data_IF_692943682763
#
_entry.id   IF_692943682763
#
_cell.length_a   1.000
_cell.length_b   1.000
_cell.length_c   1.000
_cell.angle_alpha   90.00
_cell.angle_beta   90.00
_cell.angle_gamma   90.00
#
_symmetry.space_group_name_H-M   'P 1'
#
loop_
_entity.id
_entity.type
_entity.pdbx_description
1 polymer ?
#
# COMPACT_ATOMS: atom_id res chain seq x y z
N UNK A 1 0.44 6.11 -19.85
CA UNK A 1 0.55 6.49 -21.10
C UNK A 1 1.77 7.87 -20.58
N UNK A 2 3.52 7.16 -20.39
CA UNK A 2 3.88 8.76 -20.64
C UNK A 2 3.99 9.03 -21.72
N UNK A 3 4.03 11.17 -21.48
CA UNK A 3 4.09 12.43 -22.49
C UNK A 3 5.09 12.55 -22.70
N UNK A 4 5.44 12.66 -23.98
CA UNK A 4 6.64 13.15 -23.95
C UNK A 4 7.20 14.60 -23.22
N UNK A 5 8.47 14.92 -23.04
CA UNK A 5 9.09 15.76 -22.14
C UNK A 5 8.55 17.20 -22.99
N UNK A 6 9.01 17.37 -24.73
CA UNK A 6 8.63 18.26 -25.53
C UNK A 6 7.02 18.65 -25.12
N UNK A 7 6.15 18.20 -25.40
CA UNK A 7 4.61 17.80 -24.94
C UNK A 7 4.59 18.50 -23.84
N UNK A 8 5.17 18.14 -22.32
CA UNK A 8 5.18 18.51 -21.26
C UNK A 8 5.16 19.87 -20.91
N UNK A 9 6.46 20.35 -21.84
CA UNK A 9 7.48 21.59 -21.54
C UNK A 9 6.68 22.77 -22.48
N UNK A 10 5.18 22.37 -23.76
CA UNK A 10 4.44 23.25 -23.61
C UNK A 10 3.17 23.12 -23.56
N UNK A 11 2.85 22.31 -22.76
CA UNK A 11 1.47 22.43 -21.88
C UNK A 11 1.23 22.88 -20.56
N UNK A 12 2.50 22.88 -19.81
CA UNK A 12 2.48 23.04 -18.54
C UNK A 12 3.38 24.46 -18.52
N UNK A 13 2.57 24.84 -16.81
CA UNK A 13 3.26 26.32 -16.47
C UNK A 13 4.54 25.76 -15.89
N UNK A 14 5.91 26.79 -15.77
CA UNK A 14 6.83 26.81 -15.44
C UNK A 14 6.16 26.31 -13.58
N UNK A 15 5.52 26.34 -12.89
CA UNK A 15 5.43 26.24 -11.59
C UNK A 15 4.80 24.54 -11.79
N UNK A 16 3.95 23.82 -12.65
CA UNK A 16 3.49 23.11 -13.09
C UNK A 16 4.48 21.84 -13.21
N UNK A 17 5.50 22.43 -13.98
CA UNK A 17 6.71 21.37 -15.10
C UNK A 17 7.72 21.42 -13.57
N UNK A 18 7.95 22.27 -13.03
CA UNK A 18 8.93 21.87 -11.62
C UNK A 18 8.40 21.16 -11.06
N UNK A 19 6.90 20.91 -10.78
CA UNK A 19 6.24 20.03 -9.29
C UNK A 19 6.62 18.44 -10.56
N UNK A 20 6.09 18.79 -11.80
CA UNK A 20 6.24 17.02 -12.36
C UNK A 20 7.95 16.46 -12.66
N UNK A 21 8.70 17.19 -12.84
CA UNK A 21 10.05 17.60 -12.78
C UNK A 21 10.81 16.88 -11.19
N UNK A 22 10.67 16.93 -10.15
CA UNK A 22 10.39 16.52 -9.03
C UNK A 22 10.13 15.13 -8.80
N UNK A 23 9.01 15.04 -9.98
CA UNK A 23 8.30 13.61 -9.68
C UNK A 23 9.17 12.24 -10.77
N UNK A 24 10.33 13.36 -11.20
CA UNK A 24 11.12 11.89 -12.35
C UNK A 24 12.02 11.50 -11.61
N UNK A 25 12.56 10.62 -12.28
CA UNK A 25 13.50 9.54 -11.68
C UNK A 25 14.97 10.72 -12.42
N UNK A 26 16.06 10.66 -11.95
CA UNK A 26 16.29 10.18 -10.50
C UNK A 26 15.87 11.00 -9.49
N UNK A 27 15.61 12.33 -9.55
CA UNK A 27 15.63 13.07 -8.72
C UNK A 27 14.30 12.52 -7.43
N UNK A 28 13.38 11.55 -8.04
CA UNK A 28 12.10 11.34 -6.94
C UNK A 28 13.03 10.57 -5.84
N UNK A 29 13.98 9.37 -6.33
CA UNK A 29 14.69 8.67 -5.33
C UNK A 29 15.85 9.53 -4.00
N UNK A 30 15.80 10.86 -4.35
CA UNK A 30 16.63 11.20 -3.46
C UNK A 30 15.89 11.76 -2.59
N UNK A 31 14.20 12.40 -3.02
CA UNK A 31 13.20 12.82 -2.15
C UNK A 31 12.79 12.35 -0.87
N UNK A 32 12.84 13.11 0.51
CA UNK A 32 12.56 12.70 1.58
C UNK A 32 11.01 12.27 1.63
N UNK A 33 10.41 11.46 2.49
CA UNK A 33 9.11 11.04 2.96
C UNK A 33 8.18 12.26 3.02
N UNK A 34 8.53 13.36 3.60
CA UNK A 34 7.75 14.35 3.69
C UNK A 34 7.59 15.80 2.20
N UNK A 35 8.37 15.77 1.79
CA UNK A 35 8.83 16.25 0.37
C UNK A 35 7.55 15.25 -0.45
N UNK A 36 8.27 13.95 -0.40
CA UNK A 36 7.16 13.26 -1.53
C UNK A 36 5.84 13.59 -1.27
N UNK A 37 5.29 13.59 0.05
CA UNK A 37 3.88 14.16 0.37
C UNK A 37 3.64 15.37 -0.39
N UNK A 38 4.21 16.27 0.01
CA UNK A 38 4.09 17.52 -0.28
C UNK A 38 4.20 17.74 -2.40
N UNK A 39 5.27 17.10 -2.21
CA UNK A 39 4.86 17.18 -4.44
C UNK A 39 3.46 16.73 -4.42
N UNK A 40 3.22 15.22 -4.02
CA UNK A 40 1.95 14.19 -4.06
C UNK A 40 0.70 14.91 -3.80
N UNK A 41 0.54 16.05 -3.02
CA UNK A 41 -0.56 16.99 -2.87
C UNK A 41 -0.63 18.17 -3.68
N UNK A 42 0.70 18.66 -3.76
CA UNK A 42 1.12 19.78 -5.40
C UNK A 42 0.37 19.18 -6.12
N UNK A 43 0.75 18.13 -6.91
CA UNK A 43 0.58 17.39 -7.79
C UNK A 43 -1.47 17.04 -8.16
N UNK A 44 -2.04 16.22 -6.80
CA UNK A 44 -3.41 16.17 -6.70
C UNK A 44 -4.31 17.82 -7.32
N UNK A 45 -3.63 18.47 -6.71
CA UNK A 45 -4.23 20.34 -6.29
C UNK A 45 -4.76 20.70 -7.66
N UNK A 46 -2.92 20.06 -9.03
CA UNK A 46 -3.18 20.43 -10.47
C UNK A 46 -4.04 19.63 -11.10
N UNK A 47 -3.82 18.19 -10.98
CA UNK A 47 -5.00 16.94 -11.34
C UNK A 47 -6.38 17.84 -11.55
N UNK A 48 -6.44 18.03 -10.01
CA UNK A 48 -7.80 18.06 -9.84
C UNK A 48 -8.55 19.34 -10.20
N UNK A 49 -7.86 20.80 -10.41
CA UNK A 49 -8.36 22.05 -11.27
C UNK A 49 -8.22 21.83 -12.12
N UNK A 50 -7.07 21.02 -13.16
CA UNK A 50 -7.17 20.64 -15.07
C UNK A 50 -8.37 19.96 -15.22
N UNK A 51 -8.92 19.03 -14.32
CA UNK A 51 -10.46 18.50 -14.14
C UNK A 51 -11.31 19.12 -13.86
N UNK A 52 -11.52 19.78 -12.87
CA UNK A 52 -12.59 20.50 -13.13
C UNK A 52 -12.76 22.20 -13.67
N UNK A 53 -11.89 22.19 -14.53
CA UNK A 53 -11.68 23.23 -15.78
C UNK A 53 -12.27 22.97 -16.77
N UNK A 54 -11.49 21.57 -17.19
CA UNK A 54 -11.86 20.88 -17.95
C UNK A 54 -13.53 20.61 -18.04
N UNK A 55 -14.01 19.69 -17.42
CA UNK A 55 -15.40 20.35 -16.90
C UNK A 55 -16.56 20.90 -17.16
N UNK A 56 -16.00 22.28 -16.81
CA UNK A 56 -17.12 23.59 -16.88
C UNK A 56 -17.22 24.02 -18.33
N UNK A 57 -15.66 23.59 -19.14
CA UNK A 57 -15.77 23.62 -20.46
C UNK A 57 -16.32 23.22 -21.26
N UNK A 58 -16.66 21.71 -20.96
CA UNK A 58 -17.27 20.88 -21.17
C UNK A 58 -18.83 20.90 -21.16
N UNK A 59 -19.14 21.37 -20.59
CA UNK A 59 -20.68 21.84 -19.96
C UNK A 59 -21.11 23.23 -20.93
N UNK A 60 -20.03 24.28 -20.94
CA UNK A 60 -20.59 25.29 -21.21
C UNK A 60 -20.62 24.93 -22.76
N UNK A 61 -19.64 24.31 -23.70
CA UNK A 61 -19.93 23.39 -24.91
C UNK A 61 -20.91 23.10 -25.10
N UNK A 62 -21.55 22.17 -24.41
CA UNK A 62 -23.03 21.52 -24.09
C UNK A 62 -24.11 22.57 -23.64
N UNK A 63 -23.95 23.82 -23.96
CA UNK A 63 -25.35 24.71 -23.28
C UNK A 63 -25.33 24.22 -21.90
N UNK A 64 -24.72 23.47 -21.11
CA UNK A 64 -25.57 23.01 -19.68
C UNK A 64 -24.66 23.89 -19.08
N UNK A 65 -24.31 25.33 -19.10
CA UNK A 65 -23.59 26.09 -18.15
C UNK A 65 -23.24 27.56 -18.73
N UNK A 66 -23.51 28.59 -18.06
CA UNK A 66 -23.59 29.80 -19.01
C UNK A 66 -21.54 29.84 -18.73
N UNK A 67 -21.68 30.70 -20.00
CA UNK A 67 -20.31 31.08 -20.28
C UNK A 67 -19.33 31.99 -19.17
N UNK A 68 -18.36 31.91 -18.99
CA UNK A 68 -17.80 32.52 -18.01
C UNK A 68 -17.49 34.01 -18.46
N UNK A 69 -17.72 34.45 -19.66
CA UNK A 69 -17.34 35.67 -20.39
C UNK A 69 -17.91 35.57 -21.86
N UNK A 70 -17.35 36.80 -22.99
CA UNK A 70 -18.21 36.93 -23.54
C UNK A 70 -18.27 35.97 -24.83
N UNK A 71 -16.94 34.88 -24.93
CA UNK A 71 -17.04 34.09 -25.60
C UNK A 71 -16.88 32.45 -25.27
N UNK A 72 -17.71 31.43 -26.13
CA UNK A 72 -17.42 30.24 -25.48
C UNK A 72 -16.02 29.65 -25.35
N UNK A 73 -16.38 28.91 -24.01
CA UNK A 73 -14.83 28.19 -24.25
C UNK A 73 -14.21 27.51 -24.81
N UNK A 74 -12.31 27.78 -25.10
CA UNK A 74 -12.14 27.00 -26.30
C UNK A 74 -11.80 25.38 -25.34
N UNK A 75 -11.34 24.52 -26.85
CA UNK A 75 -11.25 23.76 -26.52
C UNK A 75 -10.71 22.27 -25.53
N UNK A 76 -11.57 21.33 -24.74
CA UNK A 76 -10.85 20.88 -23.55
C UNK A 76 -9.54 20.46 -23.53
N UNK A 77 -9.44 19.66 -24.70
CA UNK A 77 -8.30 18.60 -25.48
C UNK A 77 -7.40 18.88 -24.41
N UNK A 78 -6.31 20.43 -24.51
CA UNK A 78 -5.59 20.72 -23.79
C UNK A 78 -5.51 20.60 -22.15
N UNK A 79 -6.66 20.45 -21.67
CA UNK A 79 -6.72 20.18 -20.43
C UNK A 79 -6.85 18.78 -19.50
N UNK A 80 -7.31 18.21 -20.53
CA UNK A 80 -7.11 16.61 -19.96
C UNK A 80 -5.88 16.09 -20.41
N UNK A 81 -5.21 16.30 -21.61
CA UNK A 81 -3.50 16.22 -21.41
C UNK A 81 -2.95 16.63 -19.94
N UNK A 82 -2.76 18.00 -19.76
CA UNK A 82 -2.65 18.36 -18.51
C UNK A 82 -2.66 17.33 -17.32
N UNK A 83 -3.92 17.08 -17.07
CA UNK A 83 -4.39 16.40 -15.85
C UNK A 83 -3.84 14.70 -16.18
N UNK A 84 -3.38 13.89 -17.46
CA UNK A 84 -2.62 12.68 -17.64
C UNK A 84 -1.64 13.05 -17.40
N UNK A 85 -0.91 14.25 -17.29
CA UNK A 85 0.54 14.34 -17.05
C UNK A 85 0.50 14.57 -15.98
N UNK A 86 -0.63 15.30 -15.15
CA UNK A 86 -0.07 15.10 -13.54
C UNK A 86 -0.38 13.34 -12.84
N UNK A 87 -1.56 12.91 -13.79
CA UNK A 87 -2.12 11.74 -13.02
C UNK A 87 -0.68 10.76 -13.12
N UNK A 88 -0.28 10.40 -14.10
CA UNK A 88 1.67 10.18 -14.58
C UNK A 88 2.23 10.47 -13.45
N UNK A 89 2.36 11.55 -13.11
CA UNK A 89 3.31 11.77 -12.02
C UNK A 89 3.05 11.81 -10.72
N UNK A 90 1.42 11.79 -10.58
CA UNK A 90 1.01 11.23 -9.12
C UNK A 90 0.99 9.67 -9.14
N UNK A 91 1.60 8.82 -9.71
CA UNK A 91 1.71 7.89 -9.60
C UNK A 91 3.14 7.09 -9.64
N UNK A 92 3.77 7.90 -9.88
CA UNK A 92 5.59 7.64 -9.75
C UNK A 92 6.02 7.99 -8.35
N UNK A 93 5.05 9.35 -8.08
CA UNK A 93 5.47 9.85 -6.56
C UNK A 93 4.51 8.59 -5.25
N UNK A 94 3.23 8.15 -6.06
CA UNK A 94 2.72 7.29 -4.58
C UNK A 94 3.46 5.81 -4.74
N UNK A 95 4.32 5.66 -6.28
CA UNK A 95 5.19 4.48 -6.03
C UNK A 95 6.56 4.11 -4.71
N UNK A 96 6.58 5.61 -5.29
CA UNK A 96 8.59 6.11 -4.09
C UNK A 96 7.91 6.04 -2.70
N UNK A 97 6.36 6.54 -2.44
CA UNK A 97 6.00 6.41 -0.72
C UNK A 97 6.11 5.05 -0.40
N UNK A 98 4.96 4.37 -1.68
CA UNK A 98 5.03 2.87 -1.16
C UNK A 98 6.25 2.12 -1.20
N UNK A 99 7.46 2.61 -1.73
CA UNK A 99 8.54 1.82 -1.70
C UNK A 99 9.70 2.23 -0.12
N UNK A 100 9.29 3.40 0.01
CA UNK A 100 9.77 4.10 1.25
C UNK A 100 9.24 3.20 2.59
N UNK A 101 8.12 3.21 2.57
CA UNK A 101 7.42 2.71 3.52
C UNK A 101 7.53 0.78 3.95
N UNK A 102 7.85 0.36 2.58
CA UNK A 102 7.99 -1.13 2.35
C UNK A 102 9.41 -1.09 2.75
N UNK A 103 10.37 -0.68 2.45
CA UNK A 103 11.73 -0.51 2.97
C UNK A 103 11.74 -0.64 4.01
N UNK A 104 10.46 0.45 5.07
CA UNK A 104 10.65 0.79 6.69
C UNK A 104 9.92 -0.43 7.17
N UNK A 105 8.84 -0.66 6.85
CA UNK A 105 8.56 -2.33 7.32
C UNK A 105 9.49 -3.37 6.81
N UNK A 106 9.94 -3.40 6.31
CA UNK A 106 10.68 -4.78 6.06
C UNK A 106 12.06 -5.01 7.31
N UNK A 107 12.53 -3.63 7.86
CA UNK A 107 13.50 -3.70 8.81
C UNK A 107 12.85 -3.85 10.37
N UNK A 108 11.34 -3.84 10.33
CA UNK A 108 10.68 -3.88 11.56
C UNK A 108 10.18 -5.35 11.49
N UNK A 109 10.45 -6.13 10.64
CA UNK A 109 10.12 -7.46 9.97
C UNK A 109 10.78 -8.34 11.20
N UNK A 110 12.16 -8.09 10.75
CA UNK A 110 13.29 -8.98 10.76
C UNK A 110 13.44 -8.68 12.66
N UNK A 111 13.71 -7.60 13.14
CA UNK A 111 13.60 -7.41 14.45
C UNK A 111 12.33 -8.21 15.31
N UNK A 112 11.34 -8.02 14.89
CA UNK A 112 10.00 -8.79 15.22
C UNK A 112 10.30 -10.31 15.55
N UNK A 113 10.59 -10.58 14.25
CA UNK A 113 11.32 -12.27 14.19
C UNK A 113 12.28 -12.70 14.97
N UNK A 114 13.14 -12.13 14.99
CA UNK A 114 14.29 -12.10 16.24
C UNK A 114 13.81 -11.86 17.68
N UNK A 115 13.03 -11.08 18.22
CA UNK A 115 12.11 -10.92 19.44
C UNK A 115 11.63 -12.30 19.75
N UNK A 116 10.87 -12.71 18.59
CA UNK A 116 9.49 -13.90 18.70
C UNK A 116 10.53 -15.12 18.83
N UNK A 117 11.75 -15.02 17.96
CA UNK A 117 12.51 -16.33 18.83
C UNK A 117 13.40 -16.09 19.99
N UNK A 118 13.75 -15.30 20.55
CA UNK A 118 14.16 -14.74 21.60
C UNK A 118 13.48 -15.21 22.96
N UNK A 119 11.84 -15.02 22.21
CA UNK A 119 10.44 -15.49 23.49
C UNK A 119 10.79 -16.74 23.53
N UNK A 120 10.44 -17.60 22.00
CA UNK A 120 10.45 -18.87 22.23
C UNK A 120 11.31 -19.31 22.74
N UNK A 121 12.99 -19.15 22.77
CA UNK A 121 13.81 -19.80 23.13
C UNK A 121 13.81 -19.72 24.99
N UNK A 122 13.23 -18.41 25.53
CA UNK A 122 13.51 -18.44 27.06
C UNK A 122 12.30 -19.20 27.23
N UNK A 123 10.90 -19.47 26.56
CA UNK A 123 10.08 -20.53 26.98
C UNK A 123 10.33 -22.06 26.78
N UNK A 124 11.53 -22.08 26.39
CA UNK A 124 12.29 -23.70 26.02
C UNK A 124 12.54 -24.07 27.06
N UNK A 125 13.32 -23.61 28.16
CA UNK A 125 13.54 -23.96 29.25
C UNK A 125 12.24 -24.20 30.22
N UNK A 126 11.90 -25.83 30.10
CA UNK A 126 10.79 -26.26 30.82
C UNK A 126 10.92 -26.05 32.38
N UNK A 127 10.33 -24.68 32.90
CA UNK A 127 10.41 -24.97 34.68
C UNK A 127 9.46 -25.93 34.98
N UNK A 128 8.94 -27.02 34.20
CA UNK A 128 8.16 -27.70 35.35
C UNK A 128 9.36 -28.44 36.26
N UNK A 129 9.21 -28.71 37.55
CA UNK A 129 9.71 -29.78 39.03
C UNK A 129 10.58 -30.83 38.46
N UNK A 130 11.57 -31.77 38.30
CA UNK A 130 11.52 -32.80 38.26
C UNK A 130 10.73 -33.91 39.13
N UNK A 131 9.71 -34.57 37.84
CA UNK A 131 9.23 -35.82 38.97
C UNK A 131 10.48 -36.22 39.90
N UNK A 132 10.14 -36.07 40.81
CA UNK A 132 10.88 -36.51 42.09
C UNK A 132 10.71 -38.07 42.10
N UNK A 133 11.40 -38.68 43.01
CA UNK A 133 11.48 -39.97 43.46
C UNK A 133 10.14 -40.33 43.06
N UNK A 134 9.39 -41.49 42.30
CA UNK A 134 8.60 -41.99 42.16
C UNK A 134 8.89 -43.50 42.62
N UNK A 135 7.88 -44.46 43.08
CA UNK A 135 8.20 -46.02 43.37
C UNK A 135 8.21 -46.70 42.56
N UNK A 136 7.76 -46.24 41.29
CA UNK A 136 7.60 -47.37 39.87
C UNK A 136 8.50 -46.47 38.84
N UNK A 137 8.73 -47.50 38.03
CA UNK A 137 9.49 -46.67 36.88
C UNK A 137 7.98 -46.15 36.30
N UNK A 138 8.35 -44.51 36.37
CA UNK A 138 7.25 -43.08 36.30
C UNK A 138 7.05 -43.30 35.00
N UNK A 139 5.36 -42.66 34.89
CA UNK A 139 5.11 -42.55 33.51
C UNK A 139 6.00 -41.77 32.33
N UNK A 140 6.68 -42.29 31.28
CA UNK A 140 7.61 -42.23 30.53
C UNK A 140 6.85 -40.89 29.78
N UNK A 141 7.24 -40.00 29.46
CA UNK A 141 7.06 -39.32 28.62
C UNK A 141 6.56 -39.76 27.31
N UNK A 142 5.60 -40.21 26.13
CA UNK A 142 5.11 -40.01 24.99
C UNK A 142 5.02 -39.10 24.25
N UNK A 143 6.67 -39.13 23.19
CA UNK A 143 6.84 -37.98 22.58
C UNK A 143 5.70 -38.29 21.46
N UNK A 144 5.05 -37.56 21.64
CA UNK A 144 3.95 -37.72 20.40
C UNK A 144 4.74 -37.31 18.82
N UNK A 145 4.84 -38.23 18.31
CA UNK A 145 5.57 -38.19 16.61
C UNK A 145 4.60 -38.36 15.73
N UNK A 146 3.73 -37.25 15.98
CA UNK A 146 2.78 -36.66 15.03
C UNK A 146 3.27 -34.81 14.37
N UNK A 147 4.03 -35.74 13.55
CA UNK A 147 4.69 -34.46 12.50
C UNK A 147 3.04 -33.35 12.19
N UNK A 148 3.03 -32.42 12.61
CA UNK A 148 2.00 -31.27 12.18
C UNK A 148 1.65 -31.23 10.95
N UNK A 149 0.81 -32.18 10.29
CA UNK A 149 0.05 -32.19 9.27
C UNK A 149 -0.27 -30.79 8.27
N UNK A 150 0.55 -30.45 7.35
CA UNK A 150 0.16 -29.43 6.58
C UNK A 150 -1.01 -29.77 6.26
N UNK A 151 -1.93 -28.89 5.96
CA UNK A 151 -3.22 -29.12 5.56
C UNK A 151 -3.12 -28.65 4.25
N UNK A 152 -3.81 -29.34 3.15
CA UNK A 152 -3.95 -28.55 1.67
C UNK A 152 -4.34 -27.21 1.91
N UNK A 153 -3.62 -26.57 0.79
CA UNK A 153 -4.79 -24.81 1.27
C UNK A 153 -6.31 -24.60 0.73
N UNK A 154 -6.87 -25.71 0.03
CA UNK A 154 -8.23 -25.84 -0.60
C UNK A 154 -9.23 -26.07 0.63
N UNK A 155 -8.25 -26.83 1.41
CA UNK A 155 -9.09 -27.93 2.80
C UNK A 155 -9.10 -26.95 3.61
N UNK A 156 -8.71 -26.13 3.86
CA UNK A 156 -8.68 -25.27 4.81
C UNK A 156 -9.91 -24.83 5.39
N UNK A 157 -10.87 -23.90 4.32
CA UNK A 157 -12.04 -23.33 5.20
C UNK A 157 -12.92 -24.60 5.66
N UNK A 158 -12.75 -26.03 5.41
CA UNK A 158 -13.66 -26.89 5.76
C UNK A 158 -13.68 -27.81 6.88
N UNK A 159 -12.00 -27.76 7.40
CA UNK A 159 -11.47 -28.07 8.62
C UNK A 159 -11.54 -27.00 9.53
N UNK A 160 -11.61 -25.77 8.89
CA UNK A 160 -11.97 -24.65 10.03
C UNK A 160 -13.60 -25.00 10.62
N UNK A 161 -14.14 -25.24 9.39
CA UNK A 161 -15.80 -24.96 10.07
C UNK A 161 -15.84 -26.39 10.83
N UNK A 162 -15.11 -27.48 10.52
CA UNK A 162 -15.58 -28.76 11.37
C UNK A 162 -14.84 -28.67 12.38
N UNK A 163 -13.44 -27.81 12.73
CA UNK A 163 -13.68 -27.97 14.02
C UNK A 163 -14.36 -26.72 14.98
N UNK A 164 -15.09 -25.96 14.64
CA UNK A 164 -15.45 -24.95 14.99
C UNK A 164 -16.85 -25.53 15.57
N UNK A 165 -17.31 -26.25 14.36
CA UNK A 165 -18.91 -27.13 15.19
C UNK A 165 -18.32 -28.15 16.16
N UNK A 166 -17.63 -28.67 16.24
CA UNK A 166 -16.97 -29.87 16.77
C UNK A 166 -16.83 -28.97 18.48
N UNK A 167 -16.25 -28.43 18.20
CA UNK A 167 -15.89 -27.24 19.86
C UNK A 167 -17.50 -26.67 19.82
N UNK A 168 -18.31 -26.42 19.24
CA UNK A 168 -19.54 -25.77 19.84
C UNK A 168 -20.54 -27.19 20.41
N UNK A 169 -20.46 -28.45 19.92
CA UNK A 169 -20.91 -29.81 20.49
C UNK A 169 -20.14 -30.12 21.50
N UNK A 170 -19.29 -30.02 21.95
CA UNK A 170 -18.42 -30.32 23.52
C UNK A 170 -18.69 -29.34 24.07
N UNK A 171 -19.26 -27.68 23.98
CA UNK A 171 -19.69 -26.70 25.04
C UNK A 171 -21.09 -26.70 25.12
N UNK A 172 -21.71 -27.42 24.24
CA UNK A 172 -23.27 -27.52 24.82
C UNK A 172 -23.43 -28.75 25.86
#
# INVERSE_FOLDING_TARGET
MSHPIALERRILTGAELAAVERSRYPVICGLPREELIAVARSLRGFRDKARDISRSRRRENRGKAEPRGANPAPDSTGLMEKKQVFASALKRVNREIARQEDAARRGRQGEAARRALAMKQANRVRHHPSAGRTAHQGMRVIDSGVAGGTIDPRQIGSVSQQNRNFQAGSDA
#
